data_IF_038920301126
#
_entry.id   IF_038920301126
#
_cell.length_a   1.000
_cell.length_b   1.000
_cell.length_c   1.000
_cell.angle_alpha   90.00
_cell.angle_beta   90.00
_cell.angle_gamma   90.00
#
_symmetry.space_group_name_H-M   'P 1'
#
loop_
_entity.id
_entity.type
_entity.pdbx_description
1 polymer ?
#
# COMPACT_ATOMS: atom_id res chain seq x y z
N UNK A 1 -27.67 11.34 -4.83
CA UNK A 1 -28.21 9.41 -4.90
C UNK A 1 -27.49 9.22 -3.71
N UNK A 2 -27.11 9.33 -2.56
CA UNK A 2 -26.75 8.68 -1.47
C UNK A 2 -27.26 7.46 -1.28
N UNK A 3 -26.21 6.05 -1.46
CA UNK A 3 -26.25 4.86 -1.36
C UNK A 3 -26.76 4.75 -0.05
N UNK A 4 -27.29 4.30 1.30
CA UNK A 4 -27.18 3.72 2.53
C UNK A 4 -27.50 2.35 2.09
N UNK A 5 -26.54 2.20 2.54
CA UNK A 5 -26.10 0.92 3.21
C UNK A 5 -26.89 0.76 4.56
N UNK A 6 -27.96 0.00 4.03
CA UNK A 6 -29.13 -0.60 5.31
C UNK A 6 -28.03 -1.98 5.67
N UNK A 7 -27.81 -1.35 7.07
CA UNK A 7 -27.13 -2.31 8.10
C UNK A 7 -28.17 -3.23 8.82
N UNK A 8 -28.02 -4.84 8.48
CA UNK A 8 -29.25 -5.01 9.18
C UNK A 8 -28.71 -5.10 11.21
N UNK A 9 -29.83 -4.64 11.39
CA UNK A 9 -29.91 -4.75 13.23
C UNK A 9 -29.29 -5.96 13.55
N UNK A 10 -28.03 -5.66 14.27
CA UNK A 10 -27.81 -7.26 15.37
C UNK A 10 -25.82 -7.66 15.28
N UNK A 11 -25.45 -7.16 14.91
CA UNK A 11 -24.50 -7.15 14.88
C UNK A 11 -23.16 -5.60 15.02
N UNK A 12 -22.36 -5.55 15.99
CA UNK A 12 -21.51 -4.10 15.34
C UNK A 12 -20.38 -4.57 14.26
N UNK A 13 -20.83 -4.43 13.27
CA UNK A 13 -19.94 -4.17 12.28
C UNK A 13 -19.20 -2.96 12.23
N UNK A 14 -17.53 -3.73 12.88
CA UNK A 14 -16.25 -2.82 13.16
C UNK A 14 -16.11 -2.48 11.92
N UNK A 15 -16.89 -1.08 11.19
CA UNK A 15 -16.48 -0.67 9.82
C UNK A 15 -15.47 -0.58 9.26
N UNK A 16 -14.92 -1.30 8.69
CA UNK A 16 -13.51 -1.45 7.90
C UNK A 16 -13.27 -0.17 7.38
N UNK A 17 -12.12 1.08 8.36
CA UNK A 17 -11.83 1.85 8.00
C UNK A 17 -11.01 1.95 6.44
N UNK A 18 -11.07 2.94 5.61
CA UNK A 18 -10.59 3.05 4.33
C UNK A 18 -9.96 4.67 3.85
N UNK A 19 -8.78 4.40 3.29
CA UNK A 19 -8.01 5.54 2.59
C UNK A 19 -8.19 5.49 1.59
N UNK A 20 -8.46 6.81 0.51
CA UNK A 20 -8.02 6.65 -1.00
C UNK A 20 -7.65 7.98 -1.00
N UNK A 21 -6.29 8.01 -1.99
CA UNK A 21 -5.82 9.61 -2.75
C UNK A 21 -5.48 9.19 -3.80
N UNK A 22 -4.96 10.40 -4.72
CA UNK A 22 -4.62 9.91 -6.23
C UNK A 22 -3.55 11.17 -5.74
N UNK A 23 -2.82 10.89 -6.33
CA UNK A 23 -1.18 11.17 -6.73
C UNK A 23 -0.72 11.76 -7.65
N UNK A 24 -0.02 12.70 -8.61
CA UNK A 24 1.02 12.58 -9.29
C UNK A 24 2.44 11.90 -9.72
N UNK A 25 2.38 10.92 -10.33
CA UNK A 25 3.55 9.80 -10.83
C UNK A 25 4.37 10.34 -10.54
N UNK A 26 5.13 11.16 -9.41
CA UNK A 26 6.76 11.79 -9.27
C UNK A 26 7.12 11.66 -8.12
N UNK A 27 8.07 12.17 -7.51
CA UNK A 27 8.60 11.95 -6.30
C UNK A 27 8.11 12.49 -5.28
N UNK A 28 7.77 13.85 -5.63
CA UNK A 28 7.29 14.65 -4.63
C UNK A 28 5.61 14.30 -4.38
N UNK A 29 4.49 13.40 -5.22
CA UNK A 29 3.47 13.37 -5.53
C UNK A 29 3.32 12.06 -4.82
N UNK A 30 4.34 11.01 -4.81
CA UNK A 30 4.72 9.75 -3.88
C UNK A 30 4.91 10.16 -2.62
N UNK A 31 5.66 11.22 -2.19
CA UNK A 31 5.85 11.83 -0.92
C UNK A 31 4.58 12.31 0.11
N UNK A 32 3.79 13.01 -1.04
CA UNK A 32 2.68 14.21 -0.49
C UNK A 32 1.44 12.79 -0.03
N UNK A 33 1.40 11.59 -0.97
CA UNK A 33 0.42 10.61 -0.62
C UNK A 33 1.25 9.90 0.35
N UNK A 34 2.07 9.55 0.27
CA UNK A 34 2.54 8.89 1.50
C UNK A 34 2.51 9.60 3.00
N UNK A 35 3.19 11.14 3.04
CA UNK A 35 2.52 11.77 4.34
C UNK A 35 1.00 11.73 4.62
N UNK A 36 -0.10 11.78 3.43
CA UNK A 36 -1.38 11.58 4.13
C UNK A 36 -1.85 10.47 4.51
N UNK A 37 -1.71 9.22 4.13
CA UNK A 37 -1.76 7.82 4.50
C UNK A 37 -1.36 7.79 5.84
N UNK A 38 -0.27 8.43 6.33
CA UNK A 38 0.45 7.68 7.48
C UNK A 38 -0.15 8.90 8.40
N UNK A 39 -0.58 10.08 8.42
CA UNK A 39 -1.46 10.75 9.44
C UNK A 39 -2.84 10.15 9.08
N UNK A 40 -3.59 9.73 8.34
CA UNK A 40 -4.37 8.81 8.09
C UNK A 40 -4.78 7.88 9.59
N UNK A 41 -3.49 7.01 9.10
CA UNK A 41 -2.84 5.89 10.32
C UNK A 41 -2.86 5.81 11.39
N UNK A 42 -2.29 7.17 11.36
CA UNK A 42 -1.86 7.08 12.88
C UNK A 42 -3.27 8.16 13.70
N UNK A 43 -4.18 8.28 12.79
CA UNK A 43 -5.47 9.17 13.40
C UNK A 43 -6.31 7.85 13.84
N UNK A 44 -6.28 6.33 13.09
CA UNK A 44 -7.19 5.12 13.23
C UNK A 44 -7.38 4.87 14.88
N UNK A 45 -8.15 4.58 15.60
CA UNK A 45 -8.47 3.82 16.92
C UNK A 45 -7.55 2.62 16.44
N UNK A 46 -7.35 1.97 18.07
CA UNK A 46 -6.39 0.43 17.61
C UNK A 46 -5.05 0.22 15.98
N UNK A 47 -4.61 1.55 16.38
CA UNK A 47 -3.38 1.52 15.42
C UNK A 47 -2.42 2.46 16.25
N UNK A 48 -1.40 2.23 16.26
CA UNK A 48 -0.67 0.39 16.46
C UNK A 48 -1.64 0.06 17.77
N UNK A 49 -1.59 -0.91 17.79
CA UNK A 49 -2.24 -1.53 19.22
C UNK A 49 -1.40 -1.07 20.76
N UNK A 50 -0.16 -1.13 20.27
CA UNK A 50 0.63 -1.02 21.60
C UNK A 50 2.00 0.00 21.15
N UNK A 51 2.55 0.11 21.70
CA UNK A 51 3.12 1.33 21.71
C UNK A 51 5.17 0.12 21.22
N UNK A 52 5.00 -0.95 21.45
CA UNK A 52 6.15 -1.89 21.12
C UNK A 52 5.60 -2.57 19.73
N UNK A 53 4.80 -2.04 18.88
CA UNK A 53 4.08 -2.03 17.65
C UNK A 53 5.22 -1.77 16.57
N UNK A 54 5.88 -2.39 15.93
CA UNK A 54 6.41 -1.71 14.79
C UNK A 54 6.01 -1.60 13.39
N UNK A 55 4.55 -1.94 13.62
CA UNK A 55 3.96 -2.36 11.86
C UNK A 55 3.73 -0.42 11.68
N UNK A 56 3.28 0.60 12.13
CA UNK A 56 3.67 1.94 12.15
C UNK A 56 5.12 2.36 10.86
N UNK A 57 6.16 1.72 11.44
CA UNK A 57 7.51 1.43 10.87
C UNK A 57 7.52 0.82 9.38
N UNK A 58 6.74 -0.11 8.97
CA UNK A 58 7.14 -1.61 8.69
C UNK A 58 6.04 -0.83 7.61
N UNK A 59 4.42 -0.41 8.02
CA UNK A 59 3.35 -0.06 7.16
C UNK A 59 4.07 1.45 6.60
N UNK A 60 4.99 2.39 7.26
CA UNK A 60 5.63 3.55 6.52
C UNK A 60 6.40 3.09 5.34
N UNK A 61 7.23 2.04 5.12
CA UNK A 61 8.19 1.64 4.51
C UNK A 61 7.41 0.93 3.46
N UNK A 62 6.72 -0.03 3.63
CA UNK A 62 5.86 -0.19 2.32
C UNK A 62 5.15 0.08 1.61
N UNK A 63 4.48 1.53 2.13
CA UNK A 63 4.02 2.66 1.42
C UNK A 63 4.73 3.39 0.69
N UNK A 64 5.89 4.08 1.12
CA UNK A 64 7.10 4.59 0.57
C UNK A 64 7.42 3.35 -0.55
N UNK A 65 7.47 2.55 -0.43
CA UNK A 65 8.24 1.71 -1.81
C UNK A 65 7.12 1.46 -2.61
N UNK A 66 6.03 1.26 -2.45
CA UNK A 66 4.89 1.02 -3.50
C UNK A 66 4.18 2.35 -4.06
N UNK A 67 4.55 3.49 -3.04
CA UNK A 67 4.36 4.63 -4.01
C UNK A 67 5.66 5.39 -4.94
N UNK A 68 6.58 5.05 -4.58
CA UNK A 68 7.79 5.41 -5.25
C UNK A 68 7.50 4.13 -6.28
N UNK A 69 7.36 2.84 -6.61
CA UNK A 69 7.46 2.24 -7.62
C UNK A 69 6.98 2.78 -8.59
N UNK A 70 5.34 3.28 -8.37
CA UNK A 70 4.74 4.20 -9.30
C UNK A 70 4.75 5.35 -9.71
N UNK A 71 6.10 5.96 -9.27
CA UNK A 71 6.45 7.12 -9.21
C UNK A 71 7.38 6.76 -10.62
N UNK A 72 8.27 5.77 -10.33
CA UNK A 72 9.28 5.40 -11.09
C UNK A 72 9.02 4.32 -12.36
N UNK A 73 7.94 3.89 -12.44
CA UNK A 73 7.72 2.91 -13.36
C UNK A 73 6.05 2.55 -13.51
N UNK A 74 5.16 3.17 -12.97
CA UNK A 74 3.93 3.71 -13.25
C UNK A 74 3.37 4.84 -13.72
N UNK A 75 4.49 5.32 -14.02
CA UNK A 75 4.16 6.54 -15.09
C UNK A 75 3.42 6.40 -16.68
N UNK A 76 2.24 7.07 -16.66
CA UNK A 76 1.66 7.37 -18.11
C UNK A 76 1.24 8.80 -17.92
N UNK A 77 2.07 9.96 -19.24
CA UNK A 77 1.27 10.92 -19.41
C UNK A 77 -0.20 11.57 -19.31
N UNK A 78 -0.12 12.62 -17.97
CA UNK A 78 -1.73 12.55 -18.27
C UNK A 78 -2.41 12.12 -17.16
N UNK A 79 -1.94 10.64 -16.38
CA UNK A 79 -2.78 10.07 -15.61
C UNK A 79 -2.01 9.89 -14.21
N UNK A 80 -2.38 9.79 -13.24
CA UNK A 80 -2.54 10.11 -11.66
C UNK A 80 -2.23 8.62 -11.12
N UNK A 81 -1.33 7.81 -10.79
CA UNK A 81 -2.27 7.06 -9.42
C UNK A 81 -2.94 6.94 -8.39
N UNK A 82 -2.71 6.33 -7.53
CA UNK A 82 -4.11 6.29 -6.69
C UNK A 82 -3.47 5.30 -5.41
N UNK A 83 -3.62 5.39 -4.50
CA UNK A 83 -2.94 5.09 -2.97
C UNK A 83 -3.99 4.48 -2.47
N UNK A 84 -4.79 3.63 -1.78
CA UNK A 84 -5.84 3.34 -0.61
C UNK A 84 -4.96 2.49 0.15
N UNK A 85 -5.45 2.17 1.44
CA UNK A 85 -5.45 1.36 2.37
C UNK A 85 -6.57 1.31 3.43
N UNK A 86 -6.75 -0.61 3.64
CA UNK A 86 -8.20 -1.22 4.31
C UNK A 86 -7.48 -1.82 5.51
N UNK A 87 -8.05 -1.17 6.71
CA UNK A 87 -7.81 -1.18 8.30
C UNK A 87 -8.50 -2.38 8.85
N UNK A 88 -8.46 -3.61 8.02
CA UNK A 88 -8.91 -4.74 9.06
C UNK A 88 -7.42 -5.76 9.28
N UNK A 89 -7.12 -6.51 8.20
CA UNK A 89 -5.49 -6.31 8.00
C UNK A 89 -5.30 -5.60 7.50
N UNK A 90 -4.47 -4.35 7.72
CA UNK A 90 -3.84 -3.44 6.63
C UNK A 90 -3.20 -4.00 5.55
N UNK A 91 -4.05 -3.59 4.24
CA UNK A 91 -4.17 -3.76 3.40
C UNK A 91 -3.01 -2.24 2.33
N UNK A 92 -2.30 -2.82 1.76
CA UNK A 92 -1.94 -1.24 1.09
C UNK A 92 -1.74 -1.78 -0.53
N UNK A 93 -2.51 -0.77 -1.62
CA UNK A 93 -3.25 -0.82 -2.77
C UNK A 93 -1.87 0.49 -3.60
N UNK A 94 -1.35 0.33 -4.55
CA UNK A 94 -1.15 1.36 -5.33
C UNK A 94 -1.93 1.09 -6.63
N UNK A 95 -2.44 2.12 -7.37
CA UNK A 95 -3.19 1.36 -8.88
C UNK A 95 -2.66 2.71 -9.43
N UNK A 96 -1.57 2.23 -10.39
CA UNK A 96 -1.48 3.19 -11.84
C UNK A 96 -1.47 2.75 -13.03
N UNK A 97 -1.15 3.40 -14.39
CA UNK A 97 -2.05 3.04 -15.27
C UNK A 97 -1.18 2.88 -16.49
N UNK A 98 0.03 1.85 -15.87
CA UNK A 98 0.64 1.77 -16.93
C UNK A 98 1.28 -0.01 -16.23
N UNK A 99 0.45 -0.63 -16.93
CA UNK A 99 0.26 -2.35 -17.10
C UNK A 99 0.80 -3.66 -17.53
N UNK A 100 1.74 -3.19 -18.95
CA UNK A 100 2.73 -3.80 -19.19
C UNK A 100 4.04 -4.13 -18.40
N UNK A 101 4.08 -3.83 -17.46
CA UNK A 101 5.77 -4.10 -16.66
C UNK A 101 4.90 -4.46 -15.46
N UNK A 102 4.87 -5.59 -15.47
CA UNK A 102 4.64 -6.41 -13.91
C UNK A 102 6.19 -6.00 -13.25
N UNK A 103 5.98 -5.70 -11.51
CA UNK A 103 7.94 -5.42 -11.34
C UNK A 103 7.91 -7.17 -10.74
N UNK A 104 8.77 -7.37 -10.70
CA UNK A 104 9.43 -8.44 -10.16
C UNK A 104 10.36 -7.91 -9.26
N UNK A 105 10.79 -8.79 -7.86
CA UNK A 105 11.74 -8.82 -7.11
C UNK A 105 12.86 -9.02 -7.71
N UNK A 106 13.73 -8.49 -8.53
CA UNK A 106 15.16 -9.06 -9.21
C UNK A 106 15.85 -8.73 -8.20
N UNK A 107 17.14 -9.54 -8.07
CA UNK A 107 18.84 -9.59 -7.23
C UNK A 107 19.05 -8.48 -8.02
N UNK A 108 19.88 -7.82 -7.16
CA UNK A 108 20.70 -6.71 -7.17
C UNK A 108 21.93 -6.93 -8.27
N UNK A 109 21.73 -8.47 -8.60
CA UNK A 109 23.49 -8.45 -9.49
C UNK A 109 22.30 -7.95 -10.99
N UNK A 110 21.95 -8.18 -11.29
CA UNK A 110 21.23 -7.77 -12.70
C UNK A 110 20.58 -6.11 -13.00
N UNK A 111 20.99 -5.33 -12.12
CA UNK A 111 20.65 -4.42 -12.02
C UNK A 111 21.57 -3.48 -13.11
N UNK A 112 21.96 -3.95 -13.96
CA UNK A 112 22.68 -2.52 -15.08
C UNK A 112 21.36 -1.38 -15.45
N UNK A 113 22.07 -0.64 -13.94
CA UNK A 113 22.06 1.12 -14.23
C UNK A 113 20.56 1.94 -13.89
N UNK A 114 19.90 1.31 -13.01
CA UNK A 114 18.67 1.82 -12.03
C UNK A 114 18.35 1.16 -10.98
N UNK A 115 18.85 0.43 -9.84
CA UNK A 115 19.50 -0.11 -8.77
C UNK A 115 18.32 -0.42 -7.39
N UNK A 116 17.58 1.08 -7.94
CA UNK A 116 16.27 0.81 -6.87
C UNK A 116 14.96 0.58 -6.85
N UNK A 117 14.83 0.12 -7.85
CA UNK A 117 13.38 -0.47 -8.56
C UNK A 117 13.32 -1.88 -8.15
N UNK A 118 14.32 -2.79 -8.19
CA UNK A 118 14.47 -3.79 -7.57
C UNK A 118 14.50 -4.35 -6.59
N UNK A 119 15.04 -3.42 -5.42
CA UNK A 119 15.19 -3.31 -3.79
C UNK A 119 14.10 -2.86 -3.41
N UNK A 120 13.23 -2.18 -4.18
CA UNK A 120 11.69 -1.86 -2.99
C UNK A 120 10.78 -3.10 -3.20
N UNK A 121 11.22 -3.56 -4.25
CA UNK A 121 9.84 -4.83 -4.66
C UNK A 121 10.63 -6.10 -2.89
N UNK A 122 12.03 -6.39 -2.84
CA UNK A 122 12.66 -7.16 -2.60
C UNK A 122 12.14 -6.68 -0.81
N UNK A 123 12.40 -5.08 -0.43
CA UNK A 123 12.19 -5.11 0.78
C UNK A 123 10.56 -5.11 1.47
N UNK A 124 9.56 -5.23 -0.05
CA UNK A 124 8.35 -5.31 0.22
C UNK A 124 8.21 -7.04 0.60
N UNK A 125 8.48 -7.71 -0.48
CA UNK A 125 8.85 -9.34 -0.46
C UNK A 125 8.85 -9.84 0.75
N UNK A 126 10.09 -8.93 1.64
CA UNK A 126 10.77 -9.73 3.00
C UNK A 126 10.30 -8.70 4.44
N UNK A 127 8.96 -7.54 3.97
CA UNK A 127 8.35 -7.21 5.04
C UNK A 127 6.74 -7.15 5.14
N UNK A 128 6.39 -7.28 4.06
CA UNK A 128 5.14 -7.76 3.73
C UNK A 128 4.69 -9.18 4.26
N UNK A 129 3.38 -9.45 4.58
CA UNK A 129 2.96 -11.25 5.28
C UNK A 129 2.39 -11.47 4.00
N UNK A 130 1.25 -10.92 3.05
CA UNK A 130 1.85 -10.96 1.81
C UNK A 130 1.86 -9.74 0.67
N UNK A 131 2.05 -10.09 -0.57
CA UNK A 131 1.87 -9.29 -1.50
C UNK A 131 2.08 -9.55 -3.35
N UNK A 132 1.23 -8.76 -3.79
CA UNK A 132 1.19 -9.15 -5.44
C UNK A 132 1.07 -7.77 -6.32
N UNK A 133 0.83 -8.15 -7.29
CA UNK A 133 0.50 -7.37 -8.37
C UNK A 133 -0.50 -8.08 -9.44
N UNK A 134 -1.32 -7.25 -9.55
CA UNK A 134 -3.11 -7.63 -10.71
C UNK A 134 -3.03 -6.61 -11.43
N UNK A 135 -2.58 -7.12 -12.33
CA UNK A 135 -2.99 -6.36 -14.26
C UNK A 135 -4.42 -6.04 -14.32
N UNK A 136 -5.02 -4.73 -14.96
CA UNK A 136 -6.28 -4.52 -15.05
C UNK A 136 -5.93 -4.25 -16.84
N UNK A 137 -7.24 -4.54 -17.04
CA UNK A 137 -8.10 -4.60 -18.17
C UNK A 137 -8.41 -3.39 -18.64
N UNK A 138 -8.55 -2.39 -19.81
CA UNK A 138 -7.62 -2.33 -20.51
C UNK A 138 -6.18 -1.76 -20.05
N UNK A 139 -5.69 -1.08 -19.50
CA UNK A 139 -4.08 -0.93 -18.97
C UNK A 139 -4.18 -0.52 -17.55
N UNK A 140 -3.34 -0.60 -17.05
CA UNK A 140 -3.34 -0.22 -15.77
C UNK A 140 -2.57 -1.57 -14.62
N UNK A 141 -2.13 -1.29 -13.66
CA UNK A 141 -2.06 -2.57 -12.68
C UNK A 141 -2.51 -1.93 -11.01
N UNK A 142 -2.23 -3.02 -9.96
CA UNK A 142 -2.36 -2.66 -8.83
C UNK A 142 -1.13 -3.21 -8.17
N UNK A 143 -0.31 -2.61 -7.45
CA UNK A 143 1.04 -3.46 -6.65
C UNK A 143 0.02 -3.44 -4.86
N UNK A 144 -0.26 -4.47 -4.28
CA UNK A 144 -0.26 -4.50 -2.78
C UNK A 144 0.28 -5.26 -1.92
N UNK A 145 0.53 -4.84 -1.06
CA UNK A 145 0.78 -5.40 0.77
C UNK A 145 -0.14 -5.36 1.43
N UNK A 146 0.18 -6.69 2.78
CA UNK A 146 -0.64 -6.84 3.53
C UNK A 146 0.23 -7.21 4.53
N UNK A 147 -0.15 -6.09 6.05
CA UNK A 147 0.56 -6.68 7.31
C UNK A 147 -0.59 -7.29 8.03
N UNK A 148 -0.14 -8.45 8.53
CA UNK A 148 -1.07 -8.71 9.25
C UNK A 148 -0.88 -8.45 10.88
N UNK A 149 -2.24 -8.63 11.49
CA UNK A 149 -1.97 -8.41 12.84
C UNK A 149 -1.33 -9.30 13.54
N UNK A 150 -0.64 -8.42 14.42
CA UNK A 150 0.26 -9.80 15.15
C UNK A 150 -0.65 -9.84 16.15
N UNK A 151 -1.48 -11.25 16.33
CA UNK A 151 -2.08 -11.46 17.87
C UNK A 151 -0.96 -11.71 18.30
N UNK A 152 -0.91 -11.14 19.85
CA UNK A 152 -0.59 -10.82 20.54
C UNK A 152 0.49 -12.62 21.24
N UNK A 153 1.67 -13.00 21.02
CA UNK A 153 2.10 -14.28 21.14
C UNK A 153 1.86 -13.68 22.64
N UNK A 154 0.91 -15.10 23.47
CA UNK A 154 0.82 -15.51 24.33
C UNK A 154 1.81 -16.14 24.88
N UNK A 155 2.73 -15.54 25.48
CA UNK A 155 3.97 -15.70 25.79
C UNK A 155 3.98 -16.55 27.28
N UNK A 156 4.02 -17.68 27.14
CA UNK A 156 4.44 -18.84 28.07
C UNK A 156 5.28 -18.35 28.64
#
# INVERSE_FOLDING_TARGET
MNQETVTAPGEPTVGTAHFRTTFPTTAHGAHTARHAAERWLAAQQGWPESADDDRTATASLLIAELTANAALHGRVRGRNARLALTLATLRIEVTDARGERLPAPTPAADADGGGESGRGLLLVASLADAWGCEPHHPGGKTVWAECARRTARTGR
#
